data_IF_311050577060
#
_entry.id   IF_311050577060
#
_cell.length_a   1.000
_cell.length_b   1.000
_cell.length_c   1.000
_cell.angle_alpha   90.00
_cell.angle_beta   90.00
_cell.angle_gamma   90.00
#
_symmetry.space_group_name_H-M   'P 1'
#
loop_
_entity.id
_entity.type
_entity.pdbx_description
1 polymer ?
#
# COMPACT_ATOMS: atom_id res chain seq x y z
N UNK A 1 -12.82 9.96 21.00
CA UNK A 1 -14.22 9.45 21.66
C UNK A 1 -15.07 8.99 20.12
N UNK A 2 -14.70 7.58 19.68
CA UNK A 2 -15.54 7.76 18.54
C UNK A 2 -16.89 7.18 18.27
N UNK A 3 -18.13 8.14 17.68
CA UNK A 3 -19.06 8.00 17.66
C UNK A 3 -19.54 6.80 17.22
N UNK A 4 -20.52 6.03 17.44
CA UNK A 4 -20.90 4.58 17.62
C UNK A 4 -21.91 5.01 16.18
N UNK A 5 -21.77 4.88 15.21
CA UNK A 5 -23.27 4.46 14.08
C UNK A 5 -23.20 2.96 14.16
N UNK A 6 -24.31 2.46 14.02
CA UNK A 6 -25.53 1.48 14.59
C UNK A 6 -24.85 -0.08 13.46
N UNK A 7 -23.61 -0.46 14.08
CA UNK A 7 -23.08 -1.33 13.57
C UNK A 7 -22.68 -2.72 15.14
N UNK A 8 -23.45 -3.92 14.97
CA UNK A 8 -22.82 -4.87 16.27
C UNK A 8 -21.63 -4.45 16.45
N UNK A 9 -22.32 -4.41 17.88
CA UNK A 9 -20.72 -3.94 19.12
C UNK A 9 -19.87 -5.29 19.14
N UNK A 10 -19.70 -6.02 18.30
CA UNK A 10 -18.72 -7.47 17.76
C UNK A 10 -17.62 -6.76 17.10
N UNK A 11 -18.25 -6.18 15.90
CA UNK A 11 -17.67 -5.37 14.60
C UNK A 11 -17.24 -4.31 15.18
N UNK A 12 -17.44 -3.46 16.26
CA UNK A 12 -17.17 -2.24 16.07
C UNK A 12 -15.95 -2.37 17.29
N UNK A 13 -15.69 -3.66 18.11
CA UNK A 13 -14.73 -3.63 18.80
C UNK A 13 -13.54 -4.13 18.21
N UNK A 14 -14.19 -5.00 16.81
CA UNK A 14 -13.31 -5.59 16.03
C UNK A 14 -12.10 -4.93 15.59
N UNK A 15 -12.74 -3.77 14.71
CA UNK A 15 -12.12 -2.43 13.86
C UNK A 15 -10.96 -1.77 14.82
N UNK A 16 -11.97 -1.25 16.06
CA UNK A 16 -11.50 -0.19 16.66
C UNK A 16 -9.89 -1.11 17.74
N UNK A 17 -9.82 -2.34 17.69
CA UNK A 17 -8.56 -3.23 18.13
C UNK A 17 -7.99 -2.97 17.32
N UNK A 18 -7.88 -3.47 15.77
CA UNK A 18 -6.58 -3.29 14.99
C UNK A 18 -6.26 -2.10 14.10
N UNK A 19 -6.99 -0.96 14.85
CA UNK A 19 -6.96 -0.01 14.55
C UNK A 19 -6.27 1.18 15.70
N UNK A 20 -6.03 0.27 17.14
CA UNK A 20 -5.29 0.66 18.05
C UNK A 20 -3.36 0.08 18.07
N UNK A 21 -3.74 -1.28 17.65
CA UNK A 21 -2.51 -2.21 17.02
C UNK A 21 -1.65 -1.48 16.13
N UNK A 22 -2.17 -0.77 14.88
CA UNK A 22 -1.49 -0.81 14.13
C UNK A 22 -0.80 0.73 14.43
N UNK A 23 -1.68 1.41 15.53
CA UNK A 23 -0.80 3.02 16.07
C UNK A 23 -0.07 2.55 17.33
N UNK A 24 0.07 1.58 17.90
CA UNK A 24 0.89 1.31 18.83
C UNK A 24 2.19 0.97 18.29
N UNK A 25 2.33 0.12 16.78
CA UNK A 25 3.42 -0.40 16.11
C UNK A 25 4.00 0.84 15.85
N UNK A 26 3.21 1.95 15.10
CA UNK A 26 3.98 3.30 14.68
C UNK A 26 4.62 3.93 15.76
N UNK A 27 4.01 4.33 16.90
CA UNK A 27 4.26 4.86 18.09
C UNK A 27 6.04 4.13 18.78
N UNK A 28 5.88 3.00 18.71
CA UNK A 28 7.08 2.21 19.05
C UNK A 28 8.49 1.60 17.99
N UNK A 29 7.80 1.70 17.26
CA UNK A 29 8.90 0.57 16.21
C UNK A 29 9.03 1.84 14.95
N UNK A 30 8.22 2.98 14.71
CA UNK A 30 7.99 3.88 13.19
C UNK A 30 8.54 4.96 13.63
N UNK A 31 8.24 5.56 15.07
CA UNK A 31 8.31 6.78 15.58
C UNK A 31 9.76 6.82 15.39
N UNK A 32 10.34 8.05 15.40
CA UNK A 32 11.83 8.44 15.40
C UNK A 32 12.12 9.56 14.47
N UNK A 33 13.94 10.03 14.48
CA UNK A 33 14.48 10.31 13.87
C UNK A 33 15.63 9.28 12.88
N UNK A 34 15.55 10.09 11.68
CA UNK A 34 15.85 9.03 10.51
C UNK A 34 16.95 10.12 9.90
N UNK A 35 18.11 9.58 9.31
CA UNK A 35 18.81 10.12 8.57
C UNK A 35 18.42 9.19 6.97
N UNK A 36 18.35 10.03 6.01
CA UNK A 36 17.57 10.08 4.97
C UNK A 36 19.45 9.79 3.74
N UNK A 37 18.88 8.64 3.02
CA UNK A 37 20.14 8.40 2.21
C UNK A 37 19.36 8.38 0.50
N UNK A 38 19.55 9.19 -0.53
CA UNK A 38 19.16 9.02 -1.48
C UNK A 38 20.13 8.70 -2.66
N UNK A 39 19.92 7.91 -3.81
CA UNK A 39 20.75 7.54 -4.34
C UNK A 39 20.58 8.94 -5.52
N UNK A 40 22.26 9.14 -5.64
CA UNK A 40 22.66 10.35 -6.88
C UNK A 40 22.28 11.52 -6.24
N UNK A 41 22.55 11.66 -5.08
CA UNK A 41 22.22 13.19 -4.21
C UNK A 41 23.15 12.92 -3.14
N UNK A 42 24.67 13.92 -3.28
CA UNK A 42 25.87 14.03 -2.61
C UNK A 42 25.74 15.17 -1.54
N UNK A 43 24.63 15.60 -1.22
CA UNK A 43 24.49 16.48 0.02
C UNK A 43 23.45 16.02 1.09
N UNK A 44 24.48 15.93 2.01
CA UNK A 44 23.71 15.76 3.38
C UNK A 44 22.57 16.07 3.48
N UNK A 45 21.22 15.23 3.94
CA UNK A 45 19.96 15.53 3.74
C UNK A 45 19.64 16.01 5.14
N UNK A 46 18.84 16.86 5.65
CA UNK A 46 18.38 16.96 6.79
C UNK A 46 17.72 15.84 7.40
N UNK A 47 17.89 15.72 9.04
CA UNK A 47 17.26 14.19 9.35
C UNK A 47 15.57 14.30 9.43
N UNK A 48 14.88 13.51 8.95
CA UNK A 48 13.54 12.69 8.97
C UNK A 48 12.83 12.49 10.12
N UNK A 49 12.22 12.95 10.58
CA UNK A 49 11.38 12.53 11.54
C UNK A 49 9.96 12.03 11.50
N UNK A 50 9.64 11.44 11.85
CA UNK A 50 8.55 10.34 11.55
C UNK A 50 7.56 10.57 12.78
N UNK A 51 6.51 11.37 13.04
CA UNK A 51 5.61 10.45 14.21
C UNK A 51 4.48 9.92 13.69
N UNK A 52 3.82 9.59 14.78
CA UNK A 52 1.82 9.26 14.54
C UNK A 52 1.02 10.26 14.81
N UNK A 53 0.73 10.96 13.80
CA UNK A 53 -0.48 12.14 14.30
C UNK A 53 -1.76 11.84 14.89
N UNK A 54 -2.81 12.31 15.62
CA UNK A 54 -4.29 12.16 15.69
C UNK A 54 -4.81 12.00 14.74
N UNK A 55 -5.55 11.46 14.49
CA UNK A 55 -6.67 10.72 13.39
C UNK A 55 -6.46 10.58 12.39
N UNK A 56 -5.10 9.21 12.08
CA UNK A 56 -4.22 8.04 11.50
C UNK A 56 -3.95 8.79 10.39
N UNK A 57 -3.09 9.48 10.48
CA UNK A 57 -2.44 10.35 9.41
C UNK A 57 -0.65 9.78 10.48
N UNK A 58 0.74 9.78 9.60
CA UNK A 58 1.91 9.83 9.36
C UNK A 58 2.53 11.01 9.49
N UNK A 59 3.11 11.58 10.55
CA UNK A 59 3.57 12.99 9.96
C UNK A 59 4.62 12.96 10.16
N UNK A 60 5.43 13.69 9.10
CA UNK A 60 6.82 13.76 8.24
C UNK A 60 7.38 15.07 8.89
N UNK A 61 8.90 15.31 9.15
CA UNK A 61 9.20 16.87 9.25
C UNK A 61 10.80 16.54 8.80
N UNK A 62 11.22 17.46 7.72
CA UNK A 62 12.47 17.13 7.36
C UNK A 62 12.76 18.84 6.69
N UNK A 63 13.69 18.97 7.19
CA UNK A 63 14.08 20.35 6.90
C UNK A 63 13.72 21.84 6.99
N UNK A 64 12.40 21.53 7.87
CA UNK A 64 11.80 22.75 8.16
C UNK A 64 10.60 22.50 7.23
N UNK A 65 10.17 21.22 6.63
CA UNK A 65 8.99 21.18 5.51
C UNK A 65 8.46 19.93 6.31
N UNK A 66 7.04 20.22 6.77
CA UNK A 66 6.16 19.39 7.41
C UNK A 66 5.12 18.85 6.50
N UNK A 67 5.14 17.51 6.69
CA UNK A 67 3.89 17.02 5.56
C UNK A 67 3.02 15.87 6.58
N UNK A 68 1.84 15.60 5.87
CA UNK A 68 1.21 14.65 6.41
C UNK A 68 0.78 13.26 5.62
N UNK A 69 0.96 12.05 5.43
CA UNK A 69 0.23 11.50 4.24
C UNK A 69 -0.78 10.14 5.42
N UNK A 70 -1.87 10.09 4.79
CA UNK A 70 -3.42 9.20 5.17
C UNK A 70 -2.36 7.75 5.58
N UNK A 71 -2.62 6.95 6.66
CA UNK A 71 -1.99 5.80 6.92
C UNK A 71 -2.93 5.11 6.45
N UNK A 72 -3.25 4.64 5.27
CA UNK A 72 -3.75 3.49 5.03
C UNK A 72 -3.75 2.10 5.50
N UNK A 73 -2.87 1.62 5.64
CA UNK A 73 -3.25 0.24 6.10
C UNK A 73 -1.44 0.11 6.76
N UNK A 74 -1.40 -0.14 8.14
CA UNK A 74 0.00 -0.98 8.81
C UNK A 74 -0.38 -2.76 8.98
N UNK A 75 0.77 -3.41 8.90
CA UNK A 75 1.16 -4.68 8.74
C UNK A 75 2.22 -4.67 9.91
N UNK A 76 1.73 -5.14 11.03
CA UNK A 76 3.18 -5.08 12.12
C UNK A 76 3.99 -5.94 11.73
N UNK A 77 3.55 -6.83 11.40
CA UNK A 77 4.55 -8.12 11.46
C UNK A 77 5.24 -8.13 10.39
N UNK A 78 5.15 -7.47 9.32
CA UNK A 78 6.11 -7.46 8.61
C UNK A 78 6.93 -5.82 8.48
N UNK A 79 6.00 -5.12 9.29
CA UNK A 79 7.02 -4.11 9.57
C UNK A 79 7.07 -2.44 8.60
N UNK A 80 5.71 -2.73 7.48
CA UNK A 80 5.19 -1.77 6.98
C UNK A 80 4.07 -1.08 6.78
N UNK A 81 4.02 -0.15 6.73
CA UNK A 81 2.90 1.23 6.36
C UNK A 81 2.62 1.83 5.39
N UNK A 82 1.73 1.45 5.07
CA UNK A 82 1.03 2.33 3.30
C UNK A 82 0.42 3.61 3.69
N UNK A 83 1.09 4.16 3.06
CA UNK A 83 0.43 5.71 2.88
C UNK A 83 -0.08 6.32 2.11
N UNK A 84 -0.90 7.16 1.38
CA UNK A 84 -1.91 7.82 0.78
C UNK A 84 -1.06 8.75 0.35
N UNK A 85 -0.84 8.89 -1.08
CA UNK A 85 0.07 10.00 -1.63
C UNK A 85 -1.16 11.11 -2.05
N UNK A 86 -0.87 12.05 -2.07
CA UNK A 86 -1.41 12.98 -2.91
C UNK A 86 -2.34 12.69 -4.20
N UNK A 87 -1.12 11.94 -4.95
CA UNK A 87 -1.78 11.58 -6.32
C UNK A 87 -2.86 10.32 -6.07
N UNK A 88 -3.17 9.75 -4.73
CA UNK A 88 -4.67 8.85 -4.61
C UNK A 88 -3.35 7.27 -4.89
N UNK A 89 -2.10 7.51 -4.85
CA UNK A 89 -1.27 6.02 -4.92
C UNK A 89 -0.81 5.79 -3.56
N UNK A 90 -0.45 4.34 -3.55
CA UNK A 90 0.55 4.28 -2.12
C UNK A 90 1.52 4.22 -2.23
N UNK A 91 2.36 5.43 -0.98
CA UNK A 91 3.43 4.86 -0.89
C UNK A 91 3.73 3.82 0.61
N UNK A 92 4.73 2.96 0.11
CA UNK A 92 5.21 1.90 1.18
C UNK A 92 6.40 2.27 1.54
N UNK A 93 5.92 2.87 3.41
CA UNK A 93 7.40 2.44 4.36
C UNK A 93 7.45 1.32 4.97
N UNK A 94 8.64 0.52 4.91
CA UNK A 94 9.08 -0.62 5.28
C UNK A 94 9.96 -0.08 6.43
N UNK A 95 9.73 -0.80 7.91
CA UNK A 95 11.30 -0.27 8.58
C UNK A 95 11.22 -1.58 9.70
N UNK A 96 12.80 -1.98 8.91
CA UNK A 96 12.76 -2.89 10.15
C UNK A 96 14.59 -3.00 10.74
N UNK A 97 14.68 -3.63 12.09
CA UNK A 97 16.08 -3.65 12.54
C UNK A 97 16.41 -2.10 12.53
N UNK A 98 15.79 -1.31 12.27
CA UNK A 98 16.51 -0.02 12.43
C UNK A 98 17.05 0.76 11.17
N UNK A 99 16.29 0.14 10.29
CA UNK A 99 16.42 0.70 8.30
C UNK A 99 15.40 0.41 7.88
N UNK A 100 15.07 1.80 7.51
CA UNK A 100 13.68 1.79 6.55
C UNK A 100 14.01 2.12 5.00
N UNK A 101 13.03 1.81 4.17
CA UNK A 101 13.09 2.33 2.69
C UNK A 101 11.40 2.37 2.47
N UNK A 102 11.01 4.18 1.92
CA UNK A 102 10.04 4.15 1.72
C UNK A 102 9.96 4.50 0.14
N UNK A 103 8.89 3.49 -0.28
CA UNK A 103 9.36 3.49 -1.98
C UNK A 103 7.48 4.54 -2.29
N UNK A 104 8.18 5.17 -3.22
CA UNK A 104 6.97 6.15 -3.68
C UNK A 104 5.84 5.53 -4.68
N UNK A 105 4.91 5.92 -5.39
CA UNK A 105 4.36 5.84 -6.67
C UNK A 105 5.20 5.95 -8.07
N UNK A 106 5.63 6.87 -7.75
CA UNK A 106 6.43 7.28 -8.77
C UNK A 106 7.97 6.23 -8.94
N UNK A 107 8.24 5.65 -8.78
CA UNK A 107 8.88 4.73 -8.32
C UNK A 107 10.20 5.03 -7.52
N UNK A 108 10.14 6.22 -7.25
CA UNK A 108 11.51 6.91 -6.40
C UNK A 108 11.73 6.03 -4.94
N UNK A 109 12.82 6.24 -4.65
CA UNK A 109 12.64 5.23 -3.08
C UNK A 109 13.53 6.15 -1.89
N UNK A 110 13.36 6.18 -0.51
CA UNK A 110 13.89 6.63 0.46
C UNK A 110 14.75 5.68 0.87
N UNK A 111 16.30 5.52 1.62
CA UNK A 111 16.62 4.33 2.49
C UNK A 111 16.70 5.66 3.75
N UNK A 112 16.13 4.87 4.70
CA UNK A 112 16.25 5.36 5.93
C UNK A 112 16.90 4.43 6.97
N UNK A 113 17.76 5.69 8.01
CA UNK A 113 18.43 4.61 9.47
C UNK A 113 18.04 5.47 10.21
N UNK A 114 17.61 4.83 11.08
CA UNK A 114 17.34 5.38 12.07
C UNK A 114 18.30 5.54 13.50
N UNK A 115 18.12 6.82 13.64
CA UNK A 115 19.30 7.70 14.12
C UNK A 115 18.89 7.41 16.05
N UNK A 116 17.67 8.26 16.08
CA UNK A 116 17.28 7.79 17.92
C UNK A 116 15.78 8.15 18.01
N UNK A 117 15.08 7.54 19.09
CA UNK A 117 13.81 7.88 19.11
C UNK A 117 13.88 9.58 18.96
N UNK A 118 12.18 10.12 18.90
CA UNK A 118 11.49 11.72 19.41
C UNK A 118 11.53 11.76 20.79
N UNK A 119 12.26 13.00 20.54
CA UNK A 119 12.51 14.23 21.99
C UNK A 119 10.78 14.60 21.90
N UNK A 120 11.01 15.53 23.42
CA UNK A 120 9.65 16.56 22.98
C UNK A 120 10.03 17.28 22.41
N UNK A 121 11.34 18.06 22.31
CA UNK A 121 11.62 18.88 21.40
C UNK A 121 11.47 18.82 19.99
N UNK A 122 11.57 17.58 19.94
CA UNK A 122 11.46 17.10 17.86
C UNK A 122 9.57 17.27 17.73
N UNK A 123 9.09 16.46 18.70
CA UNK A 123 7.92 16.76 18.70
C UNK A 123 6.67 17.98 18.67
N UNK A 124 7.86 19.26 19.09
CA UNK A 124 7.31 20.50 19.22
C UNK A 124 8.06 21.03 17.81
N UNK A 125 8.95 21.20 16.80
CA UNK A 125 9.49 20.80 15.69
C UNK A 125 8.68 20.32 14.92
N UNK A 126 7.76 19.32 15.09
CA UNK A 126 6.93 18.70 14.26
C UNK A 126 5.39 19.43 14.11
N UNK A 127 5.27 20.07 15.54
CA UNK A 127 4.05 20.94 15.92
C UNK A 127 2.78 20.23 15.83
N UNK A 128 1.61 20.85 15.54
CA UNK A 128 0.74 20.34 15.17
C UNK A 128 0.60 19.98 14.13
N UNK A 129 1.05 18.79 13.24
CA UNK A 129 0.58 18.35 12.26
C UNK A 129 -0.67 17.89 11.48
N UNK A 130 -1.89 18.79 12.27
CA UNK A 130 -3.15 18.65 11.81
C UNK A 130 -3.17 18.18 10.61
N UNK A 131 -3.90 17.10 9.70
CA UNK A 131 -4.41 16.52 8.54
C UNK A 131 -4.28 17.74 7.68
N UNK A 132 -4.08 18.10 6.18
CA UNK A 132 -4.64 18.88 5.83
C UNK A 132 -6.10 19.05 5.68
N UNK A 133 -6.87 20.25 6.73
CA UNK A 133 -8.22 20.15 6.41
C UNK A 133 -8.29 19.56 5.52
N UNK A 134 -9.21 18.98 4.42
CA UNK A 134 -9.63 18.67 3.37
C UNK A 134 -10.79 20.06 3.63
N UNK A 135 -10.24 21.33 3.22
CA UNK A 135 -11.20 22.31 2.63
C UNK A 135 -10.97 21.71 1.22
N UNK A 136 -12.40 20.99 0.85
CA UNK A 136 -12.59 21.05 -0.48
C UNK A 136 -11.84 22.36 -1.42
N UNK A 137 -11.04 21.46 -2.15
CA UNK A 137 -10.18 22.35 -2.85
C UNK A 137 -11.26 23.03 -3.73
N UNK A 138 -10.95 24.65 -3.82
CA UNK A 138 -11.99 25.82 -4.80
C UNK A 138 -12.02 24.58 -6.00
N UNK A 139 -13.44 24.65 -6.58
CA UNK A 139 -14.01 23.34 -7.22
C UNK A 139 -13.44 24.68 -8.66
N UNK A 140 -12.63 24.16 -9.22
CA UNK A 140 -11.91 24.31 -10.58
C UNK A 140 -12.84 23.98 -11.71
N UNK A 141 -14.32 24.78 -11.58
CA UNK A 141 -14.74 24.27 -12.79
C UNK A 141 -13.84 23.27 -14.43
N UNK A 142 -14.08 22.04 -13.85
CA UNK A 142 -13.58 21.08 -14.87
C UNK A 142 -12.97 21.46 -16.27
N UNK A 143 -11.76 21.21 -16.81
CA UNK A 143 -11.21 21.00 -17.61
C UNK A 143 -11.54 19.60 -18.43
N UNK A 144 -13.32 20.10 -19.62
CA UNK A 144 -13.35 19.15 -20.35
C UNK A 144 -12.35 18.03 -20.96
N UNK A 145 -12.31 17.13 -20.52
CA UNK A 145 -11.88 15.96 -21.43
C UNK A 145 -10.28 15.73 -21.26
N UNK A 146 -9.20 15.71 -20.15
CA UNK A 146 -8.20 14.56 -20.22
C UNK A 146 -8.72 13.60 -20.80
N UNK A 147 -8.17 12.98 -21.68
CA UNK A 147 -8.42 11.59 -22.17
C UNK A 147 -7.95 10.49 -21.27
N UNK A 148 -9.30 10.04 -20.69
CA UNK A 148 -8.73 8.94 -19.87
C UNK A 148 -7.78 7.73 -20.16
N UNK A 149 -6.39 7.72 -19.79
CA UNK A 149 -6.18 6.24 -19.68
C UNK A 149 -6.70 5.15 -19.73
N UNK A 150 -6.61 4.26 -21.14
CA UNK A 150 -7.43 3.42 -20.75
C UNK A 150 -7.28 2.45 -19.36
N UNK A 151 -8.20 1.95 -18.76
CA UNK A 151 -7.68 1.10 -17.62
C UNK A 151 -7.86 -0.32 -18.48
N UNK A 152 -6.17 -0.98 -17.90
CA UNK A 152 -6.41 -2.02 -18.69
C UNK A 152 -6.20 -3.26 -17.77
N UNK A 153 -7.40 -3.70 -17.11
CA UNK A 153 -7.24 -5.02 -16.76
C UNK A 153 -6.82 -6.28 -17.76
N UNK A 154 -6.73 -7.83 -16.75
CA UNK A 154 -6.22 -8.38 -18.23
C UNK A 154 -7.55 -9.38 -18.74
N UNK A 155 -8.30 -8.60 -18.79
CA UNK A 155 -9.47 -8.94 -19.55
C UNK A 155 -10.22 -7.95 -20.04
N UNK A 156 -10.96 -7.73 -21.59
CA UNK A 156 -11.83 -6.90 -22.06
C UNK A 156 -12.50 -6.12 -21.03
N UNK A 157 -12.29 -5.05 -20.56
CA UNK A 157 -13.45 -4.02 -19.29
C UNK A 157 -14.67 -4.01 -20.05
N UNK A 158 -14.85 -4.04 -21.72
CA UNK A 158 -15.95 -3.90 -22.19
C UNK A 158 -16.63 -5.32 -22.44
N UNK A 159 -16.52 -6.16 -22.10
CA UNK A 159 -17.22 -7.72 -21.98
C UNK A 159 -17.27 -7.89 -19.87
N UNK A 160 -16.96 -6.98 -19.47
CA UNK A 160 -17.53 -7.41 -17.66
C UNK A 160 -18.72 -7.62 -17.43
N UNK A 161 -18.47 -8.52 -16.77
CA UNK A 161 -20.10 -9.14 -16.78
C UNK A 161 -20.40 -9.73 -15.13
N UNK A 162 -19.34 -9.79 -14.62
CA UNK A 162 -19.83 -9.58 -12.99
C UNK A 162 -19.54 -8.48 -12.31
N UNK A 163 -19.67 -8.19 -11.01
CA UNK A 163 -20.10 -7.39 -10.08
C UNK A 163 -18.53 -6.81 -9.80
N UNK A 164 -17.53 -7.88 -9.88
CA UNK A 164 -15.70 -8.25 -9.48
C UNK A 164 -15.16 -7.28 -10.82
N UNK A 165 -15.72 -8.05 -12.27
CA UNK A 165 -15.10 -7.50 -13.23
C UNK A 165 -15.43 -6.24 -13.51
N UNK A 166 -16.38 -5.67 -13.11
CA UNK A 166 -16.92 -3.82 -12.77
C UNK A 166 -15.84 -3.13 -11.86
N UNK A 167 -15.67 -3.55 -10.34
CA UNK A 167 -15.03 -3.18 -9.37
C UNK A 167 -13.08 -3.29 -10.42
N UNK A 168 -12.81 -4.44 -11.22
CA UNK A 168 -11.69 -3.82 -11.62
C UNK A 168 -11.66 -3.31 -12.51
N UNK A 169 -12.62 -3.28 -13.33
CA UNK A 169 -12.75 -2.17 -14.62
C UNK A 169 -12.56 -0.86 -14.00
N UNK A 170 -13.33 -0.25 -12.61
CA UNK A 170 -13.59 1.19 -12.58
C UNK A 170 -12.58 1.27 -11.71
N UNK A 171 -11.56 0.61 -11.10
CA UNK A 171 -10.30 0.93 -10.41
C UNK A 171 -8.83 0.69 -11.45
N UNK A 172 -8.10 1.62 -11.52
CA UNK A 172 -6.74 1.60 -12.24
C UNK A 172 -5.82 0.80 -11.41
N UNK A 173 -5.51 0.89 -9.93
CA UNK A 173 -4.45 0.33 -9.17
C UNK A 173 -5.12 -1.52 -9.51
N UNK A 174 -6.51 -1.69 -9.18
CA UNK A 174 -6.99 -3.25 -9.11
C UNK A 174 -6.63 -3.58 -10.21
N UNK A 175 -6.86 -2.94 -11.46
CA UNK A 175 -7.01 -3.57 -13.10
C UNK A 175 -5.64 -3.97 -12.67
N UNK A 176 -4.18 -2.91 -12.52
CA UNK A 176 -2.63 -3.33 -12.42
C UNK A 176 -2.36 -4.40 -11.88
N UNK A 177 -3.12 -4.60 -10.44
CA UNK A 177 -2.97 -6.10 -9.44
C UNK A 177 -3.62 -6.91 -10.87
N UNK A 178 -4.44 -7.17 -11.50
CA UNK A 178 -5.30 -8.20 -12.40
C UNK A 178 -3.96 -8.44 -13.47
N UNK A 179 -3.57 -7.56 -14.00
CA UNK A 179 -2.94 -7.88 -14.92
C UNK A 179 -1.40 -8.51 -14.55
N UNK A 180 -0.94 -7.99 -13.62
CA UNK A 180 0.45 -8.67 -12.42
C UNK A 180 0.05 -10.08 -12.18
N UNK A 181 -0.84 -10.05 -11.55
CA UNK A 181 -1.58 -11.65 -11.18
C UNK A 181 -1.48 -12.27 -12.40
N UNK A 182 -2.21 -11.97 -14.06
CA UNK A 182 -2.10 -12.88 -15.34
C UNK A 182 -1.09 -13.07 -15.73
N UNK A 183 0.26 -12.51 -15.63
CA UNK A 183 1.20 -12.06 -16.25
C UNK A 183 2.06 -13.82 -15.11
N UNK A 184 1.98 -13.35 -14.11
CA UNK A 184 2.73 -13.90 -12.99
C UNK A 184 2.22 -15.28 -13.42
N UNK A 185 0.91 -15.29 -13.15
CA UNK A 185 0.84 -16.59 -13.49
C UNK A 185 0.86 -17.83 -15.09
N UNK A 186 0.95 -16.94 -15.89
CA UNK A 186 1.61 -17.13 -17.36
C UNK A 186 2.94 -17.78 -17.21
N UNK A 187 3.69 -16.92 -16.46
CA UNK A 187 5.14 -17.61 -16.12
C UNK A 187 5.06 -18.36 -15.66
N UNK A 188 4.34 -18.82 -14.22
CA UNK A 188 4.38 -20.04 -13.52
C UNK A 188 3.91 -21.29 -14.34
N UNK A 189 2.68 -20.99 -14.90
CA UNK A 189 1.88 -22.05 -15.59
C UNK A 189 2.87 -22.66 -16.84
N UNK A 190 3.33 -21.60 -17.56
CA UNK A 190 4.51 -22.29 -18.98
C UNK A 190 5.61 -23.07 -18.14
N UNK A 191 6.16 -22.58 -16.76
CA UNK A 191 7.37 -22.95 -16.16
C UNK A 191 6.91 -24.46 -15.08
N UNK A 192 6.07 -24.85 -14.67
CA UNK A 192 5.69 -25.89 -14.36
C UNK A 192 5.75 -26.97 -15.19
N UNK A 193 5.97 -28.49 -14.41
CA UNK A 193 5.63 -29.35 -15.54
C UNK A 193 3.93 -30.19 -15.50
N UNK A 194 3.05 -29.77 -14.35
CA UNK A 194 1.77 -30.03 -15.15
C UNK A 194 1.02 -28.65 -14.89
N UNK A 195 0.81 -28.51 -15.74
CA UNK A 195 0.12 -27.28 -16.37
C UNK A 195 -1.18 -27.16 -15.94
N UNK A 196 -2.05 -28.32 -16.07
CA UNK A 196 -3.49 -29.04 -15.76
C UNK A 196 -3.56 -28.51 -14.07
N UNK A 197 -3.18 -28.92 -13.41
CA UNK A 197 -2.76 -28.58 -11.89
C UNK A 197 -2.88 -27.14 -11.22
N UNK A 198 -1.92 -26.23 -12.24
CA UNK A 198 -2.01 -25.01 -11.72
C UNK A 198 -3.20 -23.78 -12.62
N UNK A 199 -3.74 -24.65 -13.82
CA UNK A 199 -4.83 -24.02 -14.13
C UNK A 199 -6.00 -24.51 -12.87
N UNK A 200 -6.32 -25.60 -12.89
CA UNK A 200 -7.25 -25.85 -11.64
C UNK A 200 -7.10 -24.94 -10.79
N UNK A 201 -5.81 -24.71 -10.32
CA UNK A 201 -5.49 -23.74 -8.74
C UNK A 201 -5.80 -22.52 -9.06
N UNK A 202 -5.73 -22.04 -10.09
CA UNK A 202 -6.30 -20.86 -10.85
C UNK A 202 -7.47 -20.34 -10.77
N UNK A 203 -8.21 -21.28 -11.54
CA UNK A 203 -9.81 -21.43 -11.41
C UNK A 203 -10.29 -21.55 -9.95
N UNK A 204 -10.07 -22.35 -9.09
CA UNK A 204 -10.29 -22.59 -7.66
C UNK A 204 -10.25 -20.86 -6.82
N UNK A 205 -8.96 -20.69 -7.05
CA UNK A 205 -8.81 -19.10 -6.54
C UNK A 205 -9.46 -18.24 -7.35
N UNK A 206 -9.88 -17.82 -8.22
CA UNK A 206 -11.01 -17.74 -8.52
C UNK A 206 -12.75 -17.38 -8.16
N UNK A 207 -13.14 -18.66 -8.45
CA UNK A 207 -14.33 -19.55 -8.00
C UNK A 207 -14.17 -19.35 -6.52
N UNK A 208 -13.17 -19.49 -5.59
CA UNK A 208 -13.05 -19.54 -3.62
C UNK A 208 -12.69 -18.50 -3.35
N UNK A 209 -12.25 -17.63 -3.85
CA UNK A 209 -11.16 -16.77 -3.40
C UNK A 209 -11.92 -15.25 -3.66
N UNK A 210 -11.46 -15.20 -5.16
CA UNK A 210 -11.60 -13.64 -5.53
C UNK A 210 -12.98 -13.39 -5.80
N UNK A 211 -13.85 -14.37 -6.25
CA UNK A 211 -15.55 -14.05 -6.50
C UNK A 211 -16.59 -14.00 -5.25
N UNK A 212 -15.67 -14.43 -4.13
CA UNK A 212 -16.11 -13.92 -2.81
C UNK A 212 -16.38 -12.67 -2.38
N UNK A 213 -15.22 -11.78 -3.09
CA UNK A 213 -15.34 -10.81 -2.41
C UNK A 213 -16.66 -9.86 -3.09
N UNK A 214 -16.88 -8.45 -2.51
CA UNK A 214 -17.73 -7.51 -2.57
C UNK A 214 -17.03 -6.54 -2.22
N UNK A 215 -15.92 -5.49 -2.06
CA UNK A 215 -15.60 -4.54 -1.92
C UNK A 215 -14.27 -4.28 -2.30
N UNK A 216 -13.41 -3.38 -2.55
CA UNK A 216 -12.42 -2.98 -3.27
C UNK A 216 -11.72 -3.58 -2.08
N UNK A 217 -11.76 -3.01 -0.70
CA UNK A 217 -10.62 -3.63 -0.33
C UNK A 217 -10.19 -5.60 0.00
N UNK A 218 -11.14 -6.01 -0.35
CA UNK A 218 -11.20 -7.22 -0.53
C UNK A 218 -10.23 -7.92 -1.72
N UNK A 219 -10.80 -7.26 -2.60
CA UNK A 219 -10.42 -7.69 -4.20
C UNK A 219 -8.71 -7.26 -4.30
N UNK A 220 -7.94 -6.29 -3.57
CA UNK A 220 -6.93 -5.89 -3.08
C UNK A 220 -6.06 -6.26 -2.33
N UNK A 221 -6.88 -6.98 -1.27
CA UNK A 221 -5.81 -8.24 -0.45
C UNK A 221 -5.60 -9.51 -1.42
N UNK A 222 -6.24 -9.69 -1.82
CA UNK A 222 -6.87 -11.09 -2.25
C UNK A 222 -5.94 -11.04 -3.72
N UNK A 223 -5.61 -10.14 -4.48
CA UNK A 223 -4.84 -9.80 -5.72
C UNK A 223 -3.83 -9.73 -5.46
N UNK A 224 -2.91 -8.54 -4.24
CA UNK A 224 -2.20 -8.64 -3.71
C UNK A 224 -1.34 -10.31 -3.22
N UNK A 225 -2.26 -10.70 -2.41
CA UNK A 225 -1.39 -11.97 -2.01
C UNK A 225 -1.61 -12.97 -3.13
N UNK A 226 -2.18 -12.76 -4.20
CA UNK A 226 -1.85 -14.27 -5.29
C UNK A 226 -1.10 -13.49 -6.32
N UNK A 227 -0.86 -12.35 -6.25
CA UNK A 227 0.45 -11.47 -7.37
C UNK A 227 1.65 -12.21 -6.47
N UNK A 228 1.69 -11.58 -5.40
CA UNK A 228 2.95 -12.42 -4.72
C UNK A 228 3.52 -13.57 -4.32
N UNK A 229 2.52 -14.49 -4.25
CA UNK A 229 3.14 -16.28 -4.77
C UNK A 229 3.12 -16.16 -5.71
N UNK A 230 2.23 -15.96 -7.20
CA UNK A 230 3.33 -16.06 -8.19
C UNK A 230 4.10 -15.79 -8.75
N UNK A 231 4.48 -14.18 -8.39
CA UNK A 231 5.58 -13.87 -8.83
C UNK A 231 7.04 -14.62 -8.00
N UNK A 232 6.40 -15.00 -6.58
CA UNK A 232 7.79 -15.74 -5.75
C UNK A 232 8.06 -17.12 -6.61
N UNK A 233 6.93 -17.96 -7.03
CA UNK A 233 7.24 -19.03 -7.70
C UNK A 233 7.63 -18.75 -9.34
N UNK A 234 7.51 -17.63 -9.43
CA UNK A 234 7.91 -17.62 -11.29
C UNK A 234 9.19 -17.53 -11.10
N UNK A 235 9.58 -16.08 -10.10
CA UNK A 235 11.09 -16.38 -9.77
C UNK A 235 11.76 -17.63 -9.68
N UNK A 236 11.43 -18.83 -8.69
CA UNK A 236 11.94 -19.45 -8.20
C UNK A 236 11.95 -20.65 -9.64
N UNK A 237 11.36 -20.44 -10.78
CA UNK A 237 10.93 -21.49 -11.84
C UNK A 237 12.00 -20.75 -13.19
N UNK A 238 12.27 -19.24 -12.71
CA UNK A 238 13.23 -18.97 -13.94
C UNK A 238 14.38 -19.28 -13.73
N UNK A 239 15.14 -19.56 -12.31
CA UNK A 239 16.38 -20.53 -12.39
C UNK A 239 16.59 -21.49 -13.36
N UNK A 240 17.66 -22.00 -13.75
CA UNK A 240 18.18 -23.43 -14.19
C UNK A 240 17.80 -24.65 -13.28
N UNK A 241 17.56 -25.38 -13.87
CA UNK A 241 17.06 -26.35 -13.74
C UNK A 241 18.01 -27.02 -12.50
N UNK A 242 19.19 -27.33 -12.73
CA UNK A 242 20.35 -27.39 -11.72
C UNK A 242 20.30 -26.77 -10.31
N UNK A 243 19.60 -25.66 -10.08
CA UNK A 243 19.38 -24.51 -8.81
C UNK A 243 17.54 -24.43 -8.28
N UNK A 244 16.84 -25.33 -9.47
CA UNK A 244 15.69 -25.30 -8.56
C UNK A 244 15.86 -25.92 -7.86
#
# INVERSE_FOLDING_TARGET
>A
MCKAIAITAALVASMCVQADEGREYIQQEVAGVYSVYMPGLTRQQSPLRLDYADDGFLAMEQGGTKRAMPIHTVNSSQGTVNLLEPSGELATLSVQFGHGKMVFANGSQLTLSFVRKLTDIDRAAMGNVAAPVLTPAPQQDAPAAAALDPVIASFDCEKAATAVEGLICGNAELATLDVRTADAYKTVRDGVDDRSAMQKEQVEWLKHTRNLCKTLECLFQVYTERAEDLEQLAQYLSKPAEFR
#
